data_IF_626399757565
#
_entry.id   IF_626399757565
#
_cell.length_a   1.000
_cell.length_b   1.000
_cell.length_c   1.000
_cell.angle_alpha   90.00
_cell.angle_beta   90.00
_cell.angle_gamma   90.00
#
_symmetry.space_group_name_H-M   'P 1'
#
loop_
_entity.id
_entity.type
_entity.pdbx_description
1 polymer ?
#
# COMPACT_ATOMS: atom_id res chain seq x y z
N UNK A 1 -2.52 80.06 -37.25
CA UNK A 1 -1.97 79.44 -35.85
C UNK A 1 -2.95 78.63 -35.36
N UNK A 2 -2.57 77.82 -34.28
CA UNK A 2 -3.56 76.43 -33.87
C UNK A 2 -3.85 75.24 -34.47
N UNK A 3 -2.70 74.64 -34.12
CA UNK A 3 -2.43 72.85 -34.73
C UNK A 3 -3.63 72.38 -33.94
N UNK A 4 -4.45 71.61 -34.67
CA UNK A 4 -5.05 70.55 -33.66
C UNK A 4 -4.47 69.17 -33.62
N UNK A 5 -4.43 68.95 -32.26
CA UNK A 5 -3.66 67.88 -31.84
C UNK A 5 -4.27 66.81 -31.88
N UNK A 6 -4.95 65.70 -32.73
CA UNK A 6 -5.68 64.78 -32.45
C UNK A 6 -4.99 63.85 -31.83
N UNK A 7 -4.64 63.72 -30.09
CA UNK A 7 -4.14 62.22 -29.36
C UNK A 7 -5.15 61.29 -29.83
N UNK A 8 -4.86 60.44 -30.32
CA UNK A 8 -5.30 58.86 -30.47
C UNK A 8 -4.48 57.92 -29.05
N UNK A 9 -5.17 57.94 -28.23
CA UNK A 9 -4.97 57.02 -26.99
C UNK A 9 -5.54 55.32 -28.02
N UNK A 10 -3.67 55.30 -27.80
CA UNK A 10 -3.66 53.90 -28.11
C UNK A 10 -4.02 52.97 -26.88
N UNK A 11 -4.60 52.20 -26.61
CA UNK A 11 -5.44 51.73 -25.75
C UNK A 11 -4.11 50.42 -25.72
N UNK A 12 -3.03 50.44 -25.09
CA UNK A 12 -2.69 49.30 -25.11
C UNK A 12 -3.17 48.09 -24.08
N UNK A 13 -4.20 47.73 -24.52
CA UNK A 13 -4.44 46.26 -24.00
C UNK A 13 -3.37 45.12 -23.58
N UNK A 14 -2.86 45.08 -22.23
CA UNK A 14 -2.43 44.42 -21.43
C UNK A 14 -3.07 43.22 -21.49
N UNK A 15 -2.34 42.31 -22.82
CA UNK A 15 -3.12 40.91 -22.14
C UNK A 15 -2.61 40.39 -20.92
N UNK A 16 -2.54 40.43 -20.07
CA UNK A 16 -2.46 40.05 -18.68
C UNK A 16 -2.93 37.96 -19.35
N UNK A 17 -2.12 37.57 -19.52
CA UNK A 17 -1.70 36.28 -19.25
C UNK A 17 -1.88 35.91 -18.17
N UNK A 18 -3.05 35.46 -17.60
CA UNK A 18 -3.28 35.14 -16.24
C UNK A 18 -2.85 33.83 -16.61
N UNK A 19 -1.65 33.73 -15.47
CA UNK A 19 -0.70 32.17 -15.20
C UNK A 19 -1.99 31.35 -15.10
N UNK A 20 -2.19 30.67 -15.82
CA UNK A 20 -3.01 28.95 -15.80
C UNK A 20 -2.32 28.15 -15.13
N UNK A 21 -3.50 28.03 -13.75
CA UNK A 21 -2.74 27.41 -13.05
C UNK A 21 -1.92 25.52 -13.43
N UNK A 22 -1.17 24.96 -13.53
CA UNK A 22 -1.23 23.91 -13.78
C UNK A 22 -1.32 22.94 -12.71
N UNK A 23 -2.55 22.07 -13.10
CA UNK A 23 -2.82 21.07 -12.04
C UNK A 23 -3.01 19.82 -12.81
N UNK A 24 -2.39 19.01 -12.23
CA UNK A 24 -2.26 17.44 -12.44
C UNK A 24 -2.70 16.76 -11.11
N UNK A 25 -3.22 15.16 -11.83
CA UNK A 25 -4.20 14.25 -10.84
C UNK A 25 -2.94 13.02 -10.33
N UNK A 26 -3.37 12.40 -9.50
CA UNK A 26 -2.67 10.88 -9.37
C UNK A 26 -3.76 9.99 -8.38
N UNK A 27 -3.43 8.58 -8.99
CA UNK A 27 -4.12 7.83 -7.82
C UNK A 27 -3.27 7.31 -7.68
N UNK A 28 -3.78 7.77 -5.78
CA UNK A 28 -2.86 6.97 -4.64
C UNK A 28 -3.11 5.19 -4.57
N UNK A 29 -4.29 4.97 -4.88
CA UNK A 29 -4.34 3.63 -4.44
C UNK A 29 -3.51 2.73 -5.78
N UNK A 30 -3.63 3.24 -7.03
CA UNK A 30 -3.06 2.25 -7.91
C UNK A 30 -1.42 2.48 -7.93
N UNK A 31 -1.00 3.54 -6.91
CA UNK A 31 0.48 3.76 -7.09
C UNK A 31 0.80 2.57 -5.93
N UNK A 32 0.24 3.04 -4.70
CA UNK A 32 0.00 1.66 -3.40
C UNK A 32 0.43 0.33 -4.21
N UNK A 33 -0.46 0.18 -4.67
CA UNK A 33 -0.95 -1.34 -5.59
C UNK A 33 0.12 -1.89 -6.74
N UNK A 34 0.63 -0.85 -8.13
CA UNK A 34 0.87 -1.26 -8.87
C UNK A 34 2.71 -1.09 -8.64
N UNK A 35 3.20 0.32 -8.05
CA UNK A 35 4.41 -0.06 -8.23
C UNK A 35 5.31 -0.54 -7.54
N UNK A 36 6.74 -0.06 -7.83
CA UNK A 36 7.56 -1.21 -7.98
C UNK A 36 8.25 -1.27 -6.32
N UNK A 37 8.81 -0.53 -5.22
CA UNK A 37 8.45 -0.63 -4.24
C UNK A 37 7.35 -1.44 -3.44
N UNK A 38 6.06 -0.91 -3.94
CA UNK A 38 5.08 -1.80 -2.84
C UNK A 38 5.26 -3.28 -3.51
N UNK A 39 5.35 -3.73 -4.79
CA UNK A 39 5.87 -5.38 -5.32
C UNK A 39 6.42 -5.81 -4.28
N UNK A 40 7.52 -5.10 -4.09
CA UNK A 40 9.08 -5.22 -3.57
C UNK A 40 8.48 -5.71 -1.77
N UNK A 41 7.94 -4.64 -1.33
CA UNK A 41 7.48 -4.67 0.06
C UNK A 41 6.45 -6.25 0.66
N UNK A 42 5.63 -6.39 -0.63
CA UNK A 42 5.00 -7.34 -0.43
C UNK A 42 5.78 -8.95 -0.34
N UNK A 43 6.73 -8.98 -1.47
CA UNK A 43 7.42 -10.13 -1.48
C UNK A 43 8.25 -10.20 -0.34
N UNK A 44 8.58 -8.87 0.15
CA UNK A 44 9.48 -9.15 1.50
C UNK A 44 9.10 -9.55 2.48
N UNK A 45 7.45 -9.36 3.11
CA UNK A 45 6.30 -9.48 3.61
C UNK A 45 6.18 -10.91 3.51
N UNK A 46 5.54 -11.94 2.49
CA UNK A 46 5.23 -13.26 2.05
C UNK A 46 6.78 -13.66 2.54
N UNK A 47 7.99 -13.38 2.30
CA UNK A 47 9.14 -13.99 2.40
C UNK A 47 9.47 -14.12 4.37
N UNK A 48 9.38 -13.18 4.82
CA UNK A 48 9.72 -12.33 6.19
C UNK A 48 8.34 -13.73 7.06
N UNK A 49 6.82 -13.56 6.80
CA UNK A 49 6.20 -14.12 7.35
C UNK A 49 5.65 -16.00 6.80
N UNK A 50 6.60 -16.23 5.74
CA UNK A 50 6.26 -17.66 5.66
C UNK A 50 6.50 -19.03 6.51
N UNK A 51 7.26 -18.74 6.87
CA UNK A 51 7.44 -19.87 7.82
C UNK A 51 6.65 -19.66 9.23
N UNK A 52 6.19 -18.93 9.90
CA UNK A 52 5.25 -18.86 10.56
C UNK A 52 3.91 -19.28 10.19
N UNK A 53 3.76 -19.15 8.91
CA UNK A 53 2.39 -19.30 8.40
C UNK A 53 2.31 -20.83 7.94
N UNK A 54 3.69 -21.35 7.84
CA UNK A 54 3.60 -22.72 7.25
C UNK A 54 3.51 -23.70 8.84
N UNK A 55 4.31 -22.73 10.00
CA UNK A 55 3.92 -23.45 11.02
C UNK A 55 2.34 -23.76 11.85
N UNK A 56 1.91 -22.86 11.41
CA UNK A 56 0.22 -22.30 11.64
C UNK A 56 -0.59 -23.01 10.99
N UNK A 57 -0.15 -22.96 9.72
CA UNK A 57 -1.08 -24.50 8.86
C UNK A 57 -0.94 -26.19 9.59
N UNK A 58 0.49 -25.94 10.01
CA UNK A 58 1.12 -27.56 10.53
C UNK A 58 0.45 -27.89 11.54
N UNK A 59 -0.28 -26.68 12.52
CA UNK A 59 -0.72 -26.70 13.68
C UNK A 59 -2.30 -26.98 13.80
N UNK A 60 -3.09 -26.40 12.61
CA UNK A 60 -3.76 -26.42 12.33
C UNK A 60 -4.40 -28.10 11.83
N UNK A 61 -3.47 -28.38 10.88
CA UNK A 61 -3.49 -30.07 10.56
C UNK A 61 -3.66 -30.70 11.79
N UNK A 62 -2.65 -30.27 12.48
CA UNK A 62 -2.45 -31.49 13.90
C UNK A 62 -4.03 -31.36 14.53
N UNK A 63 -3.95 -30.26 15.40
CA UNK A 63 -5.65 -30.21 15.47
C UNK A 63 -6.65 -31.32 15.15
N UNK A 64 -6.89 -30.94 13.54
CA UNK A 64 -7.98 -31.63 12.73
C UNK A 64 -7.19 -32.82 13.00
N UNK A 65 -6.33 -33.70 12.81
CA UNK A 65 -5.85 -35.05 13.00
C UNK A 65 -6.17 -35.89 14.60
N UNK A 66 -5.85 -34.91 15.39
CA UNK A 66 -6.33 -35.00 17.17
C UNK A 66 -7.80 -35.58 17.69
N UNK A 67 -8.47 -34.53 16.83
CA UNK A 67 -10.28 -34.05 16.96
C UNK A 67 -10.45 -35.19 16.43
N UNK A 68 -10.22 -35.74 15.31
CA UNK A 68 -10.78 -36.93 13.90
C UNK A 68 -10.13 -38.00 15.14
N UNK A 69 -9.34 -38.43 15.02
CA UNK A 69 -8.72 -39.68 16.17
C UNK A 69 -9.83 -39.78 17.68
N UNK A 70 -10.12 -38.26 17.69
CA UNK A 70 -10.69 -38.84 19.39
C UNK A 70 -11.94 -39.12 19.00
N UNK A 71 -12.92 -38.62 18.06
CA UNK A 71 -14.61 -38.35 17.08
C UNK A 71 -14.42 -40.37 17.09
N UNK A 72 -13.55 -40.52 16.14
CA UNK A 72 -13.83 -41.96 15.71
C UNK A 72 -13.17 -42.95 16.35
N UNK A 73 -12.19 -42.88 17.09
CA UNK A 73 -11.21 -44.27 17.79
C UNK A 73 -11.88 -43.55 19.19
N UNK A 74 -12.32 -42.61 19.50
CA UNK A 74 -12.35 -42.33 21.17
C UNK A 74 -13.07 -43.75 22.11
N UNK A 75 -13.88 -44.15 21.64
CA UNK A 75 -15.06 -45.45 22.27
C UNK A 75 -14.21 -46.52 22.56
N UNK A 76 -12.87 -46.46 21.26
CA UNK A 76 -12.14 -47.61 22.03
C UNK A 76 -10.60 -47.84 22.23
N UNK A 77 -10.84 -46.48 22.68
CA UNK A 77 -9.33 -45.91 23.71
C UNK A 77 -9.26 -46.47 25.09
N UNK A 78 -8.33 -46.36 25.57
CA UNK A 78 -8.37 -46.55 27.55
C UNK A 78 -8.84 -45.19 27.53
N UNK A 79 -9.04 -44.84 29.09
CA UNK A 79 -9.29 -44.16 29.73
C UNK A 79 -8.29 -42.90 29.70
N UNK A 80 -7.06 -43.69 30.21
CA UNK A 80 -5.55 -42.67 30.11
C UNK A 80 -5.32 -42.34 28.86
N UNK A 81 -5.64 -42.67 27.83
CA UNK A 81 -4.96 -42.45 26.50
C UNK A 81 -6.00 -41.57 25.97
N UNK A 82 -6.97 -41.25 26.06
CA UNK A 82 -8.51 -40.46 26.13
C UNK A 82 -7.70 -39.26 27.06
N UNK A 83 -7.77 -39.40 27.86
CA UNK A 83 -7.69 -38.21 28.56
C UNK A 83 -6.60 -37.24 28.52
N UNK A 84 -5.11 -38.09 28.10
CA UNK A 84 -3.81 -37.81 27.22
C UNK A 84 -4.45 -36.94 26.22
N UNK A 85 -4.91 -37.44 24.85
CA UNK A 85 -5.28 -36.93 23.69
C UNK A 85 -6.02 -35.78 23.98
N UNK A 86 -7.01 -35.45 25.04
CA UNK A 86 -7.92 -34.42 24.98
C UNK A 86 -7.02 -33.16 25.83
N UNK A 87 -6.18 -33.59 26.71
CA UNK A 87 -4.58 -32.28 27.09
C UNK A 87 -4.14 -31.90 25.78
N UNK A 88 -3.90 -33.09 25.23
CA UNK A 88 -3.18 -32.87 23.76
C UNK A 88 -4.03 -31.83 22.90
N UNK A 89 -4.67 -31.69 22.61
CA UNK A 89 -5.78 -30.92 21.62
C UNK A 89 -5.93 -29.51 22.34
N UNK A 90 -6.24 -29.54 23.99
CA UNK A 90 -6.37 -28.62 24.61
C UNK A 90 -5.55 -27.61 24.94
N UNK A 91 -4.54 -27.48 24.88
CA UNK A 91 -3.22 -27.37 24.97
C UNK A 91 -2.88 -27.53 23.40
N UNK A 92 -2.54 -27.18 22.19
CA UNK A 92 -2.04 -27.26 21.26
C UNK A 92 -3.28 -26.27 20.41
N UNK A 93 -4.66 -26.17 20.77
CA UNK A 93 -5.58 -24.89 20.27
C UNK A 93 -5.35 -24.33 21.06
N UNK A 94 -4.70 -24.20 22.23
CA UNK A 94 -4.64 -22.58 23.48
C UNK A 94 -3.52 -22.15 22.56
N UNK A 95 -2.57 -23.04 22.34
CA UNK A 95 -0.81 -22.23 21.52
C UNK A 95 -1.30 -22.18 19.92
N UNK A 96 -2.05 -22.80 19.36
CA UNK A 96 -2.59 -21.96 17.84
C UNK A 96 -3.34 -20.75 18.05
N UNK A 97 -4.09 -20.48 19.09
CA UNK A 97 -4.79 -19.56 18.94
C UNK A 97 -4.47 -18.21 19.25
N UNK A 98 -3.02 -18.41 20.14
CA UNK A 98 -2.25 -17.35 20.69
C UNK A 98 -0.90 -17.04 19.82
N UNK A 99 -0.35 -18.28 18.47
CA UNK A 99 0.20 -18.07 17.79
C UNK A 99 -0.11 -17.04 16.68
N UNK A 100 -1.69 -17.78 16.29
CA UNK A 100 -2.70 -17.14 15.24
C UNK A 100 -2.74 -15.46 15.39
N UNK A 101 -2.95 -15.03 16.71
CA UNK A 101 -3.07 -13.77 17.19
C UNK A 101 -1.73 -13.10 16.97
N UNK A 102 -1.06 -13.39 17.53
CA UNK A 102 0.52 -13.06 17.59
C UNK A 102 0.80 -12.41 15.83
N UNK A 103 0.60 -13.97 15.03
CA UNK A 103 0.68 -13.83 13.74
C UNK A 103 0.44 -12.17 12.94
N UNK A 104 -1.07 -12.54 13.31
CA UNK A 104 -2.20 -11.31 12.68
C UNK A 104 -1.58 -9.81 12.72
N UNK A 105 -1.39 -9.80 14.44
CA UNK A 105 -0.91 -8.49 14.88
C UNK A 105 0.43 -7.94 13.82
N UNK A 106 1.24 -8.94 14.17
CA UNK A 106 2.58 -8.43 13.58
C UNK A 106 2.45 -8.65 12.26
N UNK A 107 1.88 -9.28 11.48
CA UNK A 107 2.08 -9.07 9.57
C UNK A 107 1.06 -7.76 10.12
N UNK A 108 0.05 -7.61 10.64
CA UNK A 108 -0.43 -5.72 10.07
C UNK A 108 0.56 -4.99 10.57
N UNK A 109 1.29 -4.85 11.81
CA UNK A 109 2.36 -3.94 12.36
C UNK A 109 3.12 -3.97 10.24
N UNK A 110 3.43 -4.85 10.25
CA UNK A 110 4.95 -4.51 9.64
C UNK A 110 3.96 -4.47 7.96
N UNK A 111 2.92 -5.03 7.73
CA UNK A 111 2.12 -4.26 6.58
C UNK A 111 1.72 -2.77 6.37
N UNK A 112 2.00 -2.35 8.08
CA UNK A 112 1.55 -0.79 7.79
C UNK A 112 2.92 -0.01 7.76
N UNK A 113 3.91 -1.02 8.32
CA UNK A 113 5.23 -0.28 7.93
C UNK A 113 5.58 0.05 6.67
N UNK A 114 5.68 -0.95 5.93
CA UNK A 114 6.04 -1.28 4.48
C UNK A 114 5.39 -0.37 3.65
N UNK A 115 3.62 -0.28 4.05
CA UNK A 115 2.86 0.73 3.64
C UNK A 115 3.39 1.86 3.52
N UNK A 116 3.68 2.65 4.88
CA UNK A 116 4.44 3.75 4.72
C UNK A 116 5.48 4.34 4.80
N UNK A 117 6.34 3.05 4.31
CA UNK A 117 7.49 3.23 3.83
C UNK A 117 7.08 3.59 1.75
N UNK A 118 6.01 3.10 1.51
CA UNK A 118 5.67 3.30 -0.12
C UNK A 118 5.28 4.52 -0.33
N UNK A 119 4.61 5.17 0.38
CA UNK A 119 3.62 6.31 0.31
C UNK A 119 4.72 7.50 0.61
N UNK A 120 5.75 7.42 1.53
CA UNK A 120 6.80 8.26 1.68
C UNK A 120 7.95 8.67 0.45
N UNK A 121 8.25 7.49 -0.33
CA UNK A 121 8.54 7.26 -1.23
C UNK A 121 7.96 7.53 -2.66
N UNK A 122 6.85 7.53 -2.69
CA UNK A 122 5.37 8.17 -3.87
C UNK A 122 5.48 9.18 -3.40
N UNK A 123 5.31 10.05 -2.10
CA UNK A 123 4.91 11.48 -2.23
C UNK A 123 6.51 12.72 -2.59
N UNK A 124 7.54 11.57 -2.07
CA UNK A 124 9.11 12.10 -2.60
C UNK A 124 8.91 12.54 -4.49
N UNK A 125 8.80 11.34 -5.15
CA UNK A 125 8.66 11.74 -6.43
C UNK A 125 7.23 12.20 -6.52
N UNK A 126 6.30 12.43 -6.29
CA UNK A 126 5.22 13.37 -6.47
C UNK A 126 5.86 14.28 -7.09
N UNK A 127 6.62 14.69 -5.52
CA UNK A 127 7.04 16.25 -5.44
C UNK A 127 8.10 16.37 -6.43
N UNK A 128 9.15 15.92 -6.47
CA UNK A 128 9.80 15.84 -7.68
C UNK A 128 9.37 15.95 -9.08
N UNK A 129 8.27 15.36 -9.66
CA UNK A 129 7.62 15.23 -10.79
C UNK A 129 6.96 17.01 -10.28
N UNK A 130 6.60 17.58 -9.29
CA UNK A 130 5.60 18.46 -9.16
C UNK A 130 6.62 19.43 -9.66
N UNK A 131 7.99 20.08 -9.00
CA UNK A 131 9.09 20.48 -8.75
C UNK A 131 9.43 20.61 -10.81
N UNK A 132 9.84 19.61 -11.04
CA UNK A 132 10.34 19.26 -12.53
C UNK A 132 9.60 20.27 -13.95
N UNK A 133 8.25 19.78 -13.89
CA UNK A 133 7.30 19.89 -14.86
C UNK A 133 6.40 21.34 -14.36
N UNK A 134 6.81 21.67 -13.17
CA UNK A 134 6.36 23.59 -12.71
C UNK A 134 4.75 22.97 -12.15
N UNK A 135 4.41 22.01 -11.74
CA UNK A 135 2.62 21.99 -11.31
C UNK A 135 2.76 22.67 -10.04
N UNK A 136 1.70 23.26 -10.14
CA UNK A 136 1.37 24.03 -8.61
C UNK A 136 0.10 23.43 -7.97
N UNK A 137 -0.26 22.17 -8.53
CA UNK A 137 -1.39 21.62 -7.71
C UNK A 137 -1.09 20.14 -8.02
N UNK A 138 -1.24 19.11 -7.46
CA UNK A 138 -1.42 17.63 -7.44
C UNK A 138 -2.49 17.42 -6.53
N UNK A 139 -3.87 17.12 -7.27
CA UNK A 139 -4.77 16.32 -6.61
C UNK A 139 -4.53 14.67 -6.67
N UNK A 140 -5.27 14.31 -5.29
CA UNK A 140 -5.62 12.85 -5.11
C UNK A 140 -6.89 12.83 -4.95
N UNK A 141 -7.19 11.59 -4.98
CA UNK A 141 -9.02 11.74 -4.57
C UNK A 141 -10.28 12.56 -4.97
N UNK A 142 -9.70 12.99 -6.52
CA UNK A 142 -10.90 13.49 -7.60
C UNK A 142 -11.76 12.25 -8.09
N UNK A 143 -13.22 12.66 -8.21
CA UNK A 143 -13.98 11.82 -8.50
C UNK A 143 -13.98 11.61 -9.94
N UNK A 144 -13.25 12.66 -10.42
CA UNK A 144 -13.16 12.26 -12.22
C UNK A 144 -11.72 13.32 -12.28
N UNK A 145 -11.04 12.18 -13.13
CA UNK A 145 -9.83 12.77 -13.47
C UNK A 145 -9.66 12.18 -15.39
N UNK A 146 -9.44 13.46 -16.19
CA UNK A 146 -9.47 13.25 -17.42
C UNK A 146 -7.48 12.93 -17.53
N UNK A 147 -7.70 11.84 -18.55
CA UNK A 147 -6.51 11.25 -19.08
C UNK A 147 -5.30 12.59 -19.11
N UNK A 148 -5.51 13.48 -19.72
CA UNK A 148 -4.49 14.42 -19.81
C UNK A 148 -3.92 15.17 -18.52
N UNK A 149 -4.62 15.01 -17.59
CA UNK A 149 -3.63 15.75 -16.53
C UNK A 149 -3.65 14.32 -15.30
N UNK A 150 -3.89 13.30 -15.92
CA UNK A 150 -3.24 11.80 -15.25
C UNK A 150 -1.56 12.03 -14.79
N UNK A 151 -1.16 11.86 -13.94
CA UNK A 151 0.22 11.42 -13.91
C UNK A 151 0.95 10.28 -13.55
N UNK A 152 -0.35 9.49 -12.83
CA UNK A 152 -0.12 8.13 -12.18
C UNK A 152 1.32 7.45 -12.73
N UNK A 153 1.40 6.97 -13.99
CA UNK A 153 2.06 6.44 -14.67
C UNK A 153 3.19 7.16 -14.97
N UNK A 154 3.60 7.97 -14.75
CA UNK A 154 4.69 8.78 -14.81
C UNK A 154 4.84 8.64 -13.18
N UNK A 155 4.35 8.38 -12.14
CA UNK A 155 5.10 8.64 -10.70
C UNK A 155 5.54 6.69 -10.74
N UNK A 156 4.47 5.79 -11.35
CA UNK A 156 4.72 4.64 -11.34
C UNK A 156 6.04 4.39 -11.99
N UNK A 157 6.23 5.14 -12.91
CA UNK A 157 7.41 4.80 -13.56
C UNK A 157 9.03 5.28 -13.19
N UNK A 158 8.84 6.44 -12.73
CA UNK A 158 9.57 6.93 -11.70
C UNK A 158 10.13 6.60 -10.34
N UNK A 159 9.23 5.66 -9.63
CA UNK A 159 9.34 4.86 -8.87
C UNK A 159 9.68 3.18 -8.92
N UNK A 160 9.67 2.65 -10.06
CA UNK A 160 10.54 1.32 -10.89
C UNK A 160 12.11 1.97 -10.98
N UNK A 161 12.59 3.58 -10.86
CA UNK A 161 13.78 3.30 -11.15
C UNK A 161 14.72 4.05 -10.07
N UNK A 162 15.81 3.24 -9.81
CA UNK A 162 16.77 3.12 -8.64
C UNK A 162 17.22 4.49 -8.54
N UNK A 163 17.19 5.41 -9.85
CA UNK A 163 18.03 6.56 -9.78
C UNK A 163 17.33 7.78 -9.12
N UNK A 164 16.40 7.80 -8.76
CA UNK A 164 15.32 8.72 -7.97
C UNK A 164 15.66 8.72 -6.50
N UNK A 165 16.30 8.47 -5.92
CA UNK A 165 16.78 7.99 -4.81
C UNK A 165 18.25 8.70 -4.02
N UNK A 166 18.95 9.71 -5.08
CA UNK A 166 19.84 10.20 -4.89
C UNK A 166 19.79 11.86 -5.11
N UNK A 167 19.12 12.49 -4.45
CA UNK A 167 19.54 13.87 -4.30
C UNK A 167 18.76 14.39 -2.69
#
# INVERSE_FOLDING_TARGET
>A
MCALALATALGATVAHAQDVARIAAVNSDRILRESAPAKAAQTKLEAEFAKRDKDLQDMAARLKSLSDSLDKNGQAMSAADRAQKQRDLSQLDTDFQRKQREFREDLNQRRNEELAAVLDKANKVIKQIAEQQNYDLIVQEAVYVSPRIDITDKVLKALASPSSLSN
#
